data_IF_302917480469
#
_entry.id   IF_302917480469
#
_cell.length_a   1.000
_cell.length_b   1.000
_cell.length_c   1.000
_cell.angle_alpha   90.00
_cell.angle_beta   90.00
_cell.angle_gamma   90.00
#
_symmetry.space_group_name_H-M   'P 1'
#
loop_
_entity.id
_entity.type
_entity.pdbx_description
1 polymer ?
#
# COMPACT_ATOMS: atom_id res chain seq x y z
N UNK A 1 -7.64 -25.73 -24.08
CA UNK A 1 -7.38 -25.44 -22.44
C UNK A 1 -7.47 -23.94 -21.98
N UNK A 2 -7.75 -24.02 -21.35
CA UNK A 2 -8.09 -22.39 -20.93
C UNK A 2 -6.90 -22.23 -19.82
N UNK A 3 -6.24 -21.13 -19.80
CA UNK A 3 -5.00 -20.80 -19.19
C UNK A 3 -5.38 -19.73 -17.72
N UNK A 4 -5.41 -20.31 -16.66
CA UNK A 4 -5.43 -19.48 -15.53
C UNK A 4 -5.15 -18.38 -15.32
N UNK A 5 -5.95 -16.94 -15.07
CA UNK A 5 -5.42 -16.20 -15.11
C UNK A 5 -5.15 -15.76 -13.42
N UNK A 6 -3.95 -15.29 -13.55
CA UNK A 6 -3.69 -14.92 -11.75
C UNK A 6 -4.48 -13.80 -11.36
N UNK A 7 -4.48 -13.54 -10.41
CA UNK A 7 -4.88 -11.88 -9.96
C UNK A 7 -4.75 -11.59 -9.84
N UNK A 8 -4.61 -10.03 -10.12
CA UNK A 8 -3.76 -8.93 -10.22
C UNK A 8 -3.70 -8.05 -8.74
N UNK A 9 -2.53 -8.29 -8.24
CA UNK A 9 -2.12 -7.93 -7.06
C UNK A 9 -1.57 -6.38 -7.10
N UNK A 10 -2.04 -5.52 -6.45
CA UNK A 10 -1.21 -3.97 -6.39
C UNK A 10 -0.71 -3.99 -5.49
N UNK A 11 0.01 -3.12 -5.11
CA UNK A 11 0.84 -2.22 -3.67
C UNK A 11 1.21 -1.41 -3.62
N UNK A 12 1.81 -0.42 -3.26
CA UNK A 12 1.88 0.90 -3.61
C UNK A 12 2.51 2.09 -2.51
N UNK A 13 2.75 3.02 -2.74
CA UNK A 13 3.64 3.98 -1.73
C UNK A 13 2.41 5.38 -1.44
N UNK A 14 2.12 5.38 -0.17
CA UNK A 14 0.90 6.70 -0.63
C UNK A 14 2.07 8.01 0.51
N UNK A 15 2.10 9.29 0.09
CA UNK A 15 2.81 10.07 0.47
C UNK A 15 2.59 10.88 -0.32
N UNK A 16 2.85 12.56 -0.02
CA UNK A 16 2.39 13.49 -0.55
C UNK A 16 4.07 14.02 -1.59
N UNK A 17 3.87 14.33 -2.36
CA UNK A 17 4.86 14.84 -3.74
C UNK A 17 5.72 13.66 -3.79
N UNK A 18 5.47 12.64 -3.60
CA UNK A 18 6.42 11.22 -3.46
C UNK A 18 7.26 11.40 -5.09
N UNK A 19 6.45 11.59 -6.46
CA UNK A 19 6.70 11.44 -7.33
C UNK A 19 8.42 10.81 -7.81
N UNK A 20 9.64 11.52 -6.92
CA UNK A 20 11.03 11.33 -6.70
C UNK A 20 11.15 10.13 -5.98
N UNK A 21 9.96 9.06 -5.43
CA UNK A 21 10.30 7.70 -4.97
C UNK A 21 11.37 7.06 -5.75
N UNK A 22 11.85 6.26 -5.13
CA UNK A 22 12.53 5.05 -5.71
C UNK A 22 11.66 3.96 -5.58
N UNK A 23 11.01 3.57 -4.48
CA UNK A 23 9.86 2.58 -4.52
C UNK A 23 9.31 1.77 -5.72
N UNK A 24 8.68 2.66 -6.10
CA UNK A 24 8.08 2.01 -7.51
C UNK A 24 8.84 1.07 -8.40
N UNK A 25 9.87 2.57 -8.88
CA UNK A 25 10.96 0.86 -9.62
C UNK A 25 11.56 0.26 -9.07
N UNK A 26 12.13 0.20 -7.51
CA UNK A 26 12.90 -0.88 -7.32
C UNK A 26 11.71 -2.22 -7.09
N UNK A 27 10.32 -1.71 -6.71
CA UNK A 27 9.57 -2.93 -6.02
C UNK A 27 9.43 -3.79 -7.45
N UNK A 28 8.99 -2.64 -8.64
CA UNK A 28 8.68 -3.16 -9.97
C UNK A 28 9.87 -3.97 -10.44
N UNK A 29 10.86 -3.85 -10.41
CA UNK A 29 12.10 -4.50 -10.94
C UNK A 29 11.99 -5.69 -10.11
N UNK A 30 11.86 -5.73 -8.96
CA UNK A 30 11.66 -6.84 -8.19
C UNK A 30 10.81 -8.14 -8.84
N UNK A 31 9.41 -7.65 -9.14
CA UNK A 31 8.64 -8.30 -9.20
C UNK A 31 8.73 -8.89 -10.74
N UNK A 32 9.38 -8.33 -11.43
CA UNK A 32 10.22 -8.60 -13.41
C UNK A 32 11.14 -9.72 -12.73
N UNK A 33 11.84 -9.21 -11.85
CA UNK A 33 12.67 -10.32 -11.78
C UNK A 33 12.46 -12.09 -11.21
N UNK A 34 11.45 -11.54 -10.39
CA UNK A 34 10.89 -12.83 -9.30
C UNK A 34 9.69 -13.28 -10.36
N UNK A 35 9.44 -13.14 -11.65
CA UNK A 35 8.53 -13.49 -12.23
C UNK A 35 7.17 -13.67 -11.82
N UNK A 36 7.21 -12.09 -10.68
CA UNK A 36 5.52 -11.99 -10.37
C UNK A 36 4.74 -11.22 -11.42
N UNK A 37 4.36 -11.61 -12.18
CA UNK A 37 4.16 -10.71 -13.50
C UNK A 37 2.32 -10.00 -13.07
N UNK A 38 2.12 -10.86 -12.36
CA UNK A 38 0.74 -10.58 -11.84
C UNK A 38 0.96 -9.38 -10.27
N UNK A 39 1.64 -8.54 -10.26
CA UNK A 39 2.18 -7.89 -8.86
C UNK A 39 2.79 -5.97 -9.76
N UNK A 40 2.07 -5.17 -9.51
CA UNK A 40 1.98 -4.14 -9.79
C UNK A 40 2.58 -3.21 -8.59
N UNK A 41 3.10 -2.33 -8.50
CA UNK A 41 3.68 -1.06 -7.56
C UNK A 41 3.56 0.04 -8.31
N UNK A 42 2.55 0.92 -7.66
CA UNK A 42 2.03 2.36 -7.89
C UNK A 42 2.27 3.37 -6.79
N UNK A 43 2.99 4.71 -6.93
CA UNK A 43 2.60 5.57 -6.06
C UNK A 43 1.27 6.21 -6.21
N UNK A 44 1.01 6.44 -5.22
CA UNK A 44 -0.59 7.17 -4.78
C UNK A 44 -0.07 8.63 -4.01
N UNK A 45 0.11 9.25 -5.07
CA UNK A 45 0.24 11.33 -4.37
C UNK A 45 -1.05 11.59 -4.00
N UNK A 46 -1.08 11.92 -2.69
CA UNK A 46 -2.16 12.37 -2.15
C UNK A 46 -2.38 14.09 -1.69
N UNK A 47 -2.88 14.66 -1.49
CA UNK A 47 -2.70 15.98 -1.20
C UNK A 47 -3.23 16.06 0.05
N UNK A 48 -4.14 15.25 0.58
CA UNK A 48 -5.00 14.95 1.97
C UNK A 48 -5.06 13.52 2.46
N UNK A 49 -5.08 13.70 3.35
CA UNK A 49 -5.40 11.97 4.58
C UNK A 49 -6.70 11.61 3.90
N UNK A 50 -7.84 12.53 3.91
CA UNK A 50 -8.97 12.18 3.67
C UNK A 50 -9.01 11.45 2.32
N UNK A 51 -8.44 11.65 1.15
CA UNK A 51 -8.37 10.74 0.16
C UNK A 51 -8.14 9.15 0.09
N UNK A 52 -7.09 8.81 1.09
CA UNK A 52 -7.27 7.60 1.39
C UNK A 52 -8.15 6.66 1.50
N UNK A 53 -9.55 6.68 1.96
CA UNK A 53 -10.89 5.68 1.96
C UNK A 53 -10.87 5.81 0.28
N UNK A 54 -10.92 6.34 -0.46
CA UNK A 54 -11.22 6.66 -2.03
C UNK A 54 -10.44 5.21 -2.77
N UNK A 55 -8.75 5.30 -2.36
CA UNK A 55 -8.11 4.19 -2.73
C UNK A 55 -8.67 3.03 -2.07
N UNK A 56 -8.91 2.72 -1.06
CA UNK A 56 -9.45 1.13 -0.20
C UNK A 56 -9.83 0.95 -1.03
N UNK A 57 -11.14 1.71 -1.40
CA UNK A 57 -12.71 1.48 -1.88
C UNK A 57 -12.04 1.09 -3.65
N UNK A 58 -11.32 2.45 -4.66
CA UNK A 58 -11.38 2.20 -5.80
C UNK A 58 -10.65 0.98 -6.38
N UNK A 59 -9.25 0.95 -5.71
CA UNK A 59 -8.33 0.17 -6.06
C UNK A 59 -8.61 -1.25 -6.19
N UNK A 60 -9.03 -1.58 -7.07
CA UNK A 60 -8.94 -3.32 -7.08
C UNK A 60 -7.90 -4.35 -7.16
N UNK A 61 -7.43 -5.13 -6.15
CA UNK A 61 -6.45 -5.75 -6.21
C UNK A 61 -5.43 -5.43 -4.67
N UNK A 62 -5.43 -4.38 -4.47
CA UNK A 62 -4.29 -3.57 -3.68
C UNK A 62 -4.52 -4.27 -2.13
N UNK A 63 -3.57 -4.58 -1.96
CA UNK A 63 -2.82 -5.51 -0.66
C UNK A 63 -2.03 -5.09 -0.28
N UNK A 64 -0.87 -4.12 -0.07
CA UNK A 64 -0.21 -3.85 0.88
C UNK A 64 -0.10 -1.93 0.15
N UNK A 65 0.30 -1.28 1.27
CA UNK A 65 1.15 -0.08 0.70
C UNK A 65 1.96 0.36 1.68
N UNK A 66 3.07 0.99 1.29
CA UNK A 66 3.85 2.04 2.40
C UNK A 66 3.76 2.76 2.45
N UNK A 67 3.78 3.59 3.27
CA UNK A 67 3.25 5.14 3.99
C UNK A 67 4.88 6.01 4.07
N UNK A 68 4.50 6.99 3.33
CA UNK A 68 5.54 7.93 3.63
C UNK A 68 5.27 9.27 3.96
N UNK A 69 5.76 10.03 4.43
CA UNK A 69 5.78 11.37 4.98
C UNK A 69 4.66 12.68 4.14
N UNK A 70 3.79 12.99 4.37
CA UNK A 70 3.09 13.12 5.93
C UNK A 70 2.39 12.21 7.22
N UNK A 71 2.02 11.20 6.12
CA UNK A 71 0.56 10.38 6.31
C UNK A 71 0.98 9.40 7.74
N UNK A 72 2.36 9.29 8.11
CA UNK A 72 2.50 7.82 8.71
C UNK A 72 2.10 8.03 10.32
N UNK A 73 1.03 9.29 10.58
CA UNK A 73 0.57 9.27 11.86
C UNK A 73 -1.28 9.49 11.69
N UNK A 74 -0.93 10.51 10.44
CA UNK A 74 -2.51 11.06 9.98
C UNK A 74 -3.35 9.61 9.70
N UNK A 75 -2.75 8.41 9.49
CA UNK A 75 -3.32 7.02 8.22
C UNK A 75 -3.49 6.65 9.53
N UNK A 76 -3.03 6.70 11.09
CA UNK A 76 -3.50 5.66 11.92
C UNK A 76 -5.07 5.29 12.17
N UNK A 77 -6.30 6.96 12.23
CA UNK A 77 -7.58 6.68 12.79
C UNK A 77 -8.30 5.97 10.98
N UNK A 78 -7.35 5.70 10.21
CA UNK A 78 -8.53 5.22 9.03
C UNK A 78 -8.17 3.52 9.30
N UNK A 79 -7.26 2.99 10.03
CA UNK A 79 -7.05 1.57 10.46
C UNK A 79 -7.68 0.71 11.49
N UNK A 80 -7.99 -0.57 10.96
CA UNK A 80 -8.74 -1.16 11.61
C UNK A 80 -7.78 -2.00 12.72
N UNK A 81 -6.55 -2.21 12.61
CA UNK A 81 -5.62 -2.30 13.65
C UNK A 81 -4.14 -1.99 13.49
N UNK A 82 -3.38 -2.30 14.86
CA UNK A 82 -1.64 -1.66 14.28
C UNK A 82 -0.99 -2.98 14.99
N UNK A 83 0.13 -3.10 14.36
CA UNK A 83 0.86 -3.93 15.43
C UNK A 83 1.38 -3.26 16.47
N UNK A 84 2.34 -4.33 17.21
CA UNK A 84 2.59 -3.81 18.80
C UNK A 84 3.49 -2.57 18.42
N UNK A 85 4.57 -2.69 17.06
CA UNK A 85 5.49 -1.69 17.03
C UNK A 85 4.73 -0.53 16.48
N UNK A 86 3.97 -0.50 15.73
CA UNK A 86 3.49 0.95 15.15
C UNK A 86 2.23 1.29 16.37
N UNK A 87 1.97 0.78 17.16
CA UNK A 87 1.14 1.35 18.45
C UNK A 87 2.16 1.77 19.37
N UNK A 88 3.61 1.13 19.75
CA UNK A 88 4.25 1.30 20.76
C UNK A 88 5.19 2.85 19.87
N UNK A 89 5.19 2.89 18.66
CA UNK A 89 5.82 4.41 18.17
C UNK A 89 4.84 5.33 17.46
N UNK A 90 3.25 4.87 17.27
CA UNK A 90 2.40 6.04 17.17
C UNK A 90 3.29 6.62 15.78
N UNK A 91 3.32 5.38 14.84
CA UNK A 91 3.23 5.99 13.49
C UNK A 91 3.21 4.28 12.60
N UNK A 92 2.95 4.40 11.78
CA UNK A 92 2.65 3.20 10.58
C UNK A 92 3.75 3.72 8.97
N UNK A 93 4.24 3.09 8.68
CA UNK A 93 5.20 2.59 7.35
C UNK A 93 4.71 1.74 6.14
N UNK A 94 3.85 0.34 6.97
CA UNK A 94 2.85 -0.29 6.11
C UNK A 94 2.09 -0.57 6.54
N UNK A 95 1.26 -1.06 5.23
CA UNK A 95 0.00 -1.41 5.89
C UNK A 95 -0.49 -2.44 5.10
N UNK A 96 -1.32 -3.39 5.64
CA UNK A 96 -2.16 -4.91 4.78
C UNK A 96 -2.94 -5.00 4.41
N UNK A 97 -3.40 -5.23 3.44
CA UNK A 97 -5.00 -5.20 2.79
C UNK A 97 -5.37 -6.68 2.95
N UNK A 98 -6.40 -7.01 3.69
CA UNK A 98 -6.84 -8.51 4.18
C UNK A 98 -8.19 -8.34 3.75
N UNK A 99 -8.72 -9.86 4.36
CA UNK A 99 -10.36 -9.61 4.29
C UNK A 99 -11.13 -8.69 4.73
N UNK A 100 -12.05 -8.32 3.05
CA UNK A 100 -13.27 -7.11 3.60
C UNK A 100 -12.55 -5.95 2.96
N UNK A 101 -11.51 -5.76 3.02
CA UNK A 101 -10.73 -4.02 3.09
C UNK A 101 -10.37 -4.09 4.33
N UNK A 102 -9.84 -4.93 5.05
CA UNK A 102 -9.78 -4.92 6.52
C UNK A 102 -8.25 -4.13 6.43
N UNK A 103 -7.54 -3.17 7.22
CA UNK A 103 -6.42 -2.76 6.97
C UNK A 103 -5.73 -2.74 8.53
N UNK A 104 -4.45 -3.38 8.24
CA UNK A 104 -3.75 -3.74 9.42
C UNK A 104 -1.86 -2.75 9.23
N UNK A 105 -1.85 -1.71 10.10
CA UNK A 105 -0.68 -1.17 9.85
C UNK A 105 0.29 -1.93 11.01
N UNK A 106 1.55 -1.23 10.26
CA UNK A 106 2.57 -1.63 10.94
C UNK A 106 3.95 -1.01 11.14
N UNK A 107 4.82 -1.03 11.55
CA UNK A 107 5.98 -0.27 11.95
C UNK A 107 7.19 -1.35 12.12
#
# INVERSE_FOLDING_TARGET
MKKKTKKQLKFGLIGRNISYSFSKKYFNEKFEIGHFDNCEYKNYDIENIKEFPKIITEIKGLRGLNVNIPYKEEIIPYLDKLSKTAEKIDAVNCITIYKKKKLKGYN
#
